data_IF_383042369860
#
_entry.id   IF_383042369860
#
_cell.length_a   1.000
_cell.length_b   1.000
_cell.length_c   1.000
_cell.angle_alpha   90.00
_cell.angle_beta   90.00
_cell.angle_gamma   90.00
#
_symmetry.space_group_name_H-M   'P 1'
#
loop_
_entity.id
_entity.type
_entity.pdbx_description
1 polymer ?
#
# COMPACT_ATOMS: atom_id res chain seq x y z
N UNK A 1 5.85 9.19 0.06
CA UNK A 1 3.94 8.64 -0.10
C UNK A 1 3.80 7.86 -1.06
N UNK A 2 3.04 6.86 -1.49
CA UNK A 2 2.67 5.87 -2.10
C UNK A 2 1.34 6.38 -2.04
N UNK A 3 0.76 7.55 -3.00
CA UNK A 3 -0.03 8.29 -3.01
C UNK A 3 -1.62 7.39 -4.23
N UNK A 4 -0.31 6.65 -4.87
CA UNK A 4 -1.55 5.15 -5.76
C UNK A 4 -2.12 4.26 -4.76
N UNK A 5 -1.31 3.56 -4.11
CA UNK A 5 -1.77 2.67 -3.39
C UNK A 5 -3.39 3.12 -2.52
N UNK A 6 -2.84 4.83 -1.38
CA UNK A 6 -3.86 5.42 -1.32
C UNK A 6 -5.37 5.69 -1.63
N UNK A 7 -4.70 5.81 -2.77
CA UNK A 7 -5.68 6.27 -3.42
C UNK A 7 -6.84 5.03 -4.25
N UNK A 8 -6.39 3.74 -4.54
CA UNK A 8 -7.28 2.54 -4.46
C UNK A 8 -7.86 2.25 -3.56
N UNK A 9 -7.00 2.27 -2.19
CA UNK A 9 -7.38 1.74 -1.13
C UNK A 9 -9.30 2.36 -1.01
N UNK A 10 -8.95 3.68 -1.31
CA UNK A 10 -10.28 4.59 -0.66
C UNK A 10 -11.72 4.47 -2.30
N UNK A 11 -10.70 4.12 -3.62
CA UNK A 11 -11.77 4.16 -4.43
C UNK A 11 -12.42 3.02 -4.58
N UNK A 12 -11.73 1.65 -3.86
CA UNK A 12 -12.46 0.52 -3.39
C UNK A 12 -13.06 0.23 -1.95
N UNK A 13 -12.98 1.45 -0.89
CA UNK A 13 -13.60 1.31 0.15
C UNK A 13 -13.04 0.32 1.16
N UNK A 14 -11.62 0.11 0.83
CA UNK A 14 -11.23 -1.16 1.73
C UNK A 14 -10.62 -0.21 3.24
N UNK A 15 -10.94 -1.31 3.95
CA UNK A 15 -10.56 -1.19 5.26
C UNK A 15 -9.69 -1.22 5.19
N UNK A 16 -8.37 -0.29 5.73
CA UNK A 16 -7.20 -0.28 6.24
C UNK A 16 -6.50 -1.44 6.95
N UNK A 17 -7.62 -1.54 8.08
CA UNK A 17 -6.89 -2.65 9.02
C UNK A 17 -6.84 -4.39 8.67
N UNK A 18 -7.95 -4.76 7.56
CA UNK A 18 -7.79 -5.52 6.82
C UNK A 18 -6.53 -5.97 6.21
N UNK A 19 -6.07 -4.68 5.34
CA UNK A 19 -4.62 -4.87 5.17
C UNK A 19 -3.49 -5.15 5.52
N UNK A 20 -3.69 -4.47 6.85
CA UNK A 20 -2.40 -4.36 7.70
C UNK A 20 -2.74 -6.04 7.94
N UNK A 21 -3.84 -6.63 8.60
CA UNK A 21 -3.89 -8.01 9.41
C UNK A 21 -3.35 -8.88 8.12
N UNK A 22 -3.48 -8.92 6.95
CA UNK A 22 -3.34 -10.11 6.15
C UNK A 22 -1.58 -9.50 5.29
N UNK A 23 -1.17 -8.47 5.88
CA UNK A 23 0.38 -8.61 5.94
C UNK A 23 1.33 -8.79 7.16
N UNK A 24 0.55 -9.04 8.21
CA UNK A 24 0.41 -9.36 9.73
C UNK A 24 1.13 -8.00 10.36
N UNK A 25 0.98 -6.85 10.35
CA UNK A 25 1.30 -5.46 10.44
C UNK A 25 0.01 -5.05 11.13
N UNK A 26 0.28 -3.65 12.24
CA UNK A 26 -0.50 -3.23 12.69
C UNK A 26 -1.02 -1.83 12.21
N UNK A 27 -1.88 -1.37 12.09
CA UNK A 27 -3.04 -0.45 11.69
C UNK A 27 -1.85 0.57 11.54
N UNK A 28 -1.33 1.50 12.51
CA UNK A 28 -0.45 2.35 12.25
C UNK A 28 0.56 1.85 11.97
N UNK A 29 1.41 0.84 11.42
CA UNK A 29 2.43 0.54 11.17
C UNK A 29 2.03 0.58 9.58
N UNK A 30 0.96 0.09 9.28
CA UNK A 30 0.31 -0.03 7.72
C UNK A 30 0.41 1.91 7.21
N UNK A 31 0.01 2.70 7.92
CA UNK A 31 -0.33 4.33 7.30
C UNK A 31 0.83 4.63 7.56
N UNK A 32 2.07 4.30 8.38
CA UNK A 32 3.49 5.09 8.54
C UNK A 32 4.59 4.50 7.05
N UNK A 33 3.90 3.00 6.26
CA UNK A 33 4.71 2.28 5.10
C UNK A 33 3.86 3.30 4.33
N UNK A 34 2.43 3.26 4.05
CA UNK A 34 2.05 4.67 3.30
C UNK A 34 2.04 5.74 3.38
N UNK A 35 2.55 6.63 4.30
CA UNK A 35 2.84 8.03 4.06
C UNK A 35 4.31 7.85 3.57
N UNK A 36 4.90 6.27 3.96
CA UNK A 36 6.34 6.79 2.80
C UNK A 36 7.55 6.50 3.75
N UNK A 37 7.39 6.76 5.51
CA UNK A 37 8.49 6.60 6.48
C UNK A 37 8.71 5.32 6.46
N UNK A 38 8.58 3.97 5.86
CA UNK A 38 9.09 3.13 6.36
C UNK A 38 8.76 2.40 5.23
N UNK A 39 9.55 1.42 4.02
CA UNK A 39 9.70 1.02 3.00
C UNK A 39 8.59 -0.25 3.26
N UNK A 40 7.82 -0.58 2.10
CA UNK A 40 7.27 -1.86 2.35
C UNK A 40 8.22 -2.97 1.90
N UNK A 41 7.96 -3.94 2.64
CA UNK A 41 8.94 -5.58 1.69
C UNK A 41 7.98 -5.79 0.38
N UNK A 42 9.14 -6.31 -0.57
CA UNK A 42 8.66 -7.44 -1.43
C UNK A 42 7.38 -8.05 -1.16
N UNK A 43 7.72 -8.86 -0.27
CA UNK A 43 6.03 -9.83 -0.20
C UNK A 43 4.91 -9.26 0.35
N UNK A 44 5.35 -8.13 1.56
CA UNK A 44 4.32 -7.25 1.37
C UNK A 44 3.52 -6.73 0.38
N UNK A 45 4.37 -5.87 -0.74
CA UNK A 45 3.98 -5.12 -1.51
C UNK A 45 3.06 -6.61 -2.59
N UNK A 46 3.82 -7.67 -3.02
CA UNK A 46 2.92 -8.75 -3.63
C UNK A 46 1.96 -8.82 -2.67
N UNK A 47 1.60 -9.49 -1.91
CA UNK A 47 1.07 -9.96 -0.89
C UNK A 47 -0.68 -8.93 -1.44
N UNK A 48 -0.31 -7.47 -0.62
CA UNK A 48 -1.23 -6.06 -1.03
C UNK A 48 -1.90 -6.20 -2.40
N UNK A 49 -0.97 -6.68 -3.29
CA UNK A 49 -1.59 -6.47 -4.81
C UNK A 49 -2.62 -7.24 -4.94
N UNK A 50 -1.67 -9.17 -5.02
CA UNK A 50 -2.74 -10.15 -4.95
C UNK A 50 -4.09 -10.21 -4.62
N UNK A 51 -4.18 -9.70 -3.25
CA UNK A 51 -5.33 -9.94 -2.03
C UNK A 51 -6.53 -8.70 -2.85
N UNK A 52 -6.11 -7.69 -2.63
CA UNK A 52 -7.22 -6.41 -2.67
C UNK A 52 -6.79 -5.67 -3.99
N UNK A 53 -6.05 -5.37 -4.68
CA UNK A 53 -5.61 -4.46 -6.05
C UNK A 53 -5.46 -5.62 -7.35
N UNK A 54 -5.86 -6.89 -7.47
CA UNK A 54 -4.98 -7.93 -8.48
C UNK A 54 -5.28 -7.38 -9.93
N UNK A 55 -5.95 -6.28 -10.33
CA UNK A 55 -6.23 -5.52 -11.60
C UNK A 55 -4.96 -4.32 -11.78
N UNK A 56 -4.17 -3.78 -10.52
CA UNK A 56 -3.45 -2.96 -10.68
C UNK A 56 -2.20 -3.41 -10.74
N UNK A 57 -1.32 -2.90 -11.45
CA UNK A 57 0.03 -3.51 -12.03
C UNK A 57 0.83 -2.74 -10.79
N UNK A 58 1.32 -3.72 -9.92
CA UNK A 58 2.64 -3.76 -8.62
C UNK A 58 3.21 -2.21 -8.61
N UNK A 59 4.36 -2.45 -9.62
CA UNK A 59 4.84 -1.03 -9.64
C UNK A 59 4.18 0.29 -9.99
N UNK A 60 3.17 0.47 -10.47
CA UNK A 60 2.13 1.88 -10.29
C UNK A 60 1.86 2.17 -9.05
N UNK A 61 1.02 0.41 -8.43
CA UNK A 61 0.47 1.03 -6.97
C UNK A 61 1.48 1.01 -5.98
N UNK A 62 2.95 0.71 -6.02
CA UNK A 62 3.93 1.16 -4.76
C UNK A 62 4.95 2.60 -6.06
N UNK A 63 4.27 3.16 -6.85
CA UNK A 63 5.14 4.16 -6.84
C UNK A 63 5.09 5.18 -6.16
N UNK A 64 6.64 5.57 -5.40
CA UNK A 64 6.33 6.73 -4.52
C UNK A 64 6.36 8.01 -5.73
N UNK A 65 5.67 8.84 -5.19
CA UNK A 65 5.92 10.57 -5.51
C UNK A 65 7.51 10.46 -4.63
N UNK A 66 7.87 10.79 -5.76
CA UNK A 66 9.09 11.86 -5.50
C UNK A 66 8.52 13.21 -6.25
N UNK A 67 8.97 14.17 -5.51
CA UNK A 67 9.16 15.94 -6.05
C UNK A 67 10.46 16.01 -6.35
N UNK A 68 10.59 16.14 -7.86
CA UNK A 68 12.02 16.36 -8.45
C UNK A 68 12.28 17.51 -7.70
N UNK A 69 13.70 17.45 -7.35
CA UNK A 69 14.13 18.58 -6.21
C UNK A 69 14.30 19.43 -7.61
#
# INVERSE_FOLDING_TARGET
MYSNLEAEIVRKKIKKPLIAEAIGRTYNTLNLKIAGKYPFTYDEAIKIQEEFFPECELKELFKKFDRLN
#
